data_IF_652771845526
#
_entry.id   IF_652771845526
#
_cell.length_a   1.000
_cell.length_b   1.000
_cell.length_c   1.000
_cell.angle_alpha   90.00
_cell.angle_beta   90.00
_cell.angle_gamma   90.00
#
_symmetry.space_group_name_H-M   'P 1'
#
loop_
_entity.id
_entity.type
_entity.pdbx_description
1 polymer ?
#
# COMPACT_ATOMS: atom_id res chain seq x y z
N UNK A 1 -1.55 18.70 12.95
CA UNK A 1 -1.39 17.08 13.26
C UNK A 1 -2.35 17.29 14.27
N UNK A 2 -1.78 16.21 15.44
CA UNK A 2 -2.92 15.87 16.26
C UNK A 2 -2.81 17.01 17.48
N UNK A 3 -1.20 17.71 17.67
CA UNK A 3 -2.11 19.27 18.41
C UNK A 3 -2.23 20.63 17.50
N UNK A 4 -2.55 20.32 16.37
CA UNK A 4 -3.16 21.45 15.32
C UNK A 4 -2.50 22.29 14.64
N UNK A 5 -1.12 21.85 14.84
CA UNK A 5 -0.25 22.73 13.87
C UNK A 5 -0.61 22.34 12.46
N UNK A 6 -0.08 23.61 12.05
CA UNK A 6 -0.56 23.55 10.27
C UNK A 6 1.06 22.66 9.50
N UNK A 7 0.33 21.28 9.38
CA UNK A 7 1.35 20.85 8.49
C UNK A 7 1.96 20.78 6.93
N UNK A 8 1.07 21.95 6.70
CA UNK A 8 1.12 22.56 5.06
C UNK A 8 -0.09 23.57 4.84
N UNK A 9 -0.25 24.07 3.77
CA UNK A 9 -0.86 24.67 3.04
C UNK A 9 -0.75 24.23 1.61
N UNK A 10 -2.35 23.50 1.64
CA UNK A 10 -1.60 22.86 -0.64
C UNK A 10 -3.50 23.12 -0.40
N UNK A 11 -3.30 23.52 -2.07
CA UNK A 11 -4.95 23.72 -3.18
C UNK A 11 -5.80 22.73 -2.71
N UNK A 12 -7.02 23.26 -2.42
CA UNK A 12 -7.92 22.25 -1.79
C UNK A 12 -8.42 21.10 -3.08
N UNK A 13 -8.24 22.21 -4.41
CA UNK A 13 -8.46 21.26 -5.25
C UNK A 13 -7.35 20.12 -5.81
N UNK A 14 -6.33 20.19 -5.40
CA UNK A 14 -4.86 19.54 -6.03
C UNK A 14 -5.61 17.64 -5.05
N UNK A 15 -5.51 16.78 -5.89
CA UNK A 15 -5.16 15.42 -5.08
C UNK A 15 -3.93 15.02 -4.93
N UNK A 16 -3.01 16.26 -5.13
CA UNK A 16 -2.06 15.59 -4.65
C UNK A 16 -1.34 15.77 -3.22
N UNK A 17 -2.19 16.69 -2.54
CA UNK A 17 -2.15 16.96 -0.74
C UNK A 17 -1.82 16.09 0.01
N UNK A 18 -2.00 14.64 -0.08
CA UNK A 18 -1.91 13.79 0.68
C UNK A 18 -0.43 13.02 -0.21
N UNK A 19 0.51 13.25 -0.82
CA UNK A 19 1.58 13.05 -1.60
C UNK A 19 2.59 14.14 -1.01
N UNK A 20 2.30 15.26 -1.12
CA UNK A 20 3.04 16.56 -0.59
C UNK A 20 3.16 16.59 0.64
N UNK A 21 2.20 16.41 1.85
CA UNK A 21 2.27 16.16 3.00
C UNK A 21 3.28 15.18 3.66
N UNK A 22 3.41 13.64 3.13
CA UNK A 22 3.81 12.83 3.35
C UNK A 22 5.29 12.11 2.67
N UNK A 23 5.56 12.54 1.19
CA UNK A 23 5.79 11.37 0.65
C UNK A 23 7.03 12.69 -0.47
N UNK A 24 6.69 14.16 -0.49
CA UNK A 24 7.55 14.78 -1.29
C UNK A 24 8.70 15.30 -0.70
N UNK A 25 8.65 15.66 0.70
CA UNK A 25 9.80 15.72 1.30
C UNK A 25 11.11 14.79 1.10
N UNK A 26 12.16 15.06 0.72
CA UNK A 26 13.16 13.78 0.00
C UNK A 26 14.85 14.26 1.31
N UNK A 27 14.21 14.88 2.56
CA UNK A 27 15.68 14.79 3.82
C UNK A 27 15.33 13.79 3.86
N UNK A 28 16.57 13.58 4.61
CA UNK A 28 16.95 12.10 5.41
C UNK A 28 15.86 12.19 6.52
N UNK A 29 15.21 10.98 6.87
CA UNK A 29 14.48 10.78 8.27
C UNK A 29 13.19 11.99 8.04
N UNK A 30 13.13 12.89 7.17
CA UNK A 30 11.52 13.21 6.55
C UNK A 30 10.32 12.31 6.48
N UNK A 31 9.26 12.93 8.03
CA UNK A 31 8.22 12.08 7.96
C UNK A 31 8.23 10.34 8.55
N UNK A 32 9.16 10.19 8.93
CA UNK A 32 9.64 8.82 9.22
C UNK A 32 8.44 7.90 9.81
N UNK A 33 8.22 8.43 11.11
CA UNK A 33 7.65 8.06 11.42
C UNK A 33 5.64 7.58 10.91
N UNK A 34 5.33 8.98 9.65
CA UNK A 34 4.19 8.57 9.08
C UNK A 34 4.57 7.91 7.85
N UNK A 35 5.68 7.74 7.52
CA UNK A 35 5.77 6.58 6.36
C UNK A 35 6.08 5.23 6.91
N UNK A 36 6.68 4.87 7.95
CA UNK A 36 6.62 3.64 8.30
C UNK A 36 5.19 3.10 9.06
N UNK A 37 4.22 3.56 8.84
CA UNK A 37 3.21 3.87 8.95
C UNK A 37 2.36 3.21 8.24
N UNK A 38 2.95 3.20 6.81
CA UNK A 38 2.27 2.71 5.51
C UNK A 38 2.56 1.22 5.71
N UNK A 39 4.06 0.71 5.51
CA UNK A 39 3.88 -0.54 6.17
C UNK A 39 3.68 -1.72 7.14
N UNK A 40 3.48 -0.91 8.24
CA UNK A 40 2.84 -1.38 9.66
C UNK A 40 2.09 -1.86 9.72
N UNK A 41 1.14 -1.03 8.88
CA UNK A 41 -0.79 -1.37 8.80
C UNK A 41 -0.77 -3.00 8.39
N UNK A 42 0.44 -2.69 7.13
CA UNK A 42 -0.17 -4.60 6.43
C UNK A 42 -0.12 -5.61 7.20
N UNK A 43 0.62 -5.81 8.24
CA UNK A 43 0.64 -6.69 9.17
C UNK A 43 -0.50 -7.04 9.93
N UNK A 44 -0.93 -5.80 10.37
CA UNK A 44 -2.03 -5.95 11.33
C UNK A 44 -2.87 -6.01 10.98
N UNK A 45 -3.40 -5.39 9.44
CA UNK A 45 -4.83 -5.87 8.41
C UNK A 45 -4.53 -7.36 8.11
N UNK A 46 -3.14 -8.17 8.30
CA UNK A 46 -3.43 -9.41 7.64
C UNK A 46 -3.23 -10.30 8.53
N UNK A 47 -2.81 -9.94 9.64
CA UNK A 47 -2.99 -11.21 10.89
C UNK A 47 -4.05 -11.95 10.93
N UNK A 48 -3.83 -13.40 10.35
CA UNK A 48 -4.73 -14.42 10.63
C UNK A 48 -5.81 -13.94 9.25
N UNK A 49 -5.73 -13.84 8.12
CA UNK A 49 -6.09 -13.68 6.95
C UNK A 49 -5.51 -14.66 6.00
N UNK A 50 -6.32 -14.71 5.18
CA UNK A 50 -6.41 -16.24 3.50
C UNK A 50 -6.18 -15.19 2.94
N UNK A 51 -4.77 -15.77 2.25
CA UNK A 51 -3.89 -15.59 1.29
C UNK A 51 -4.93 -15.84 0.14
N UNK A 52 -4.90 -15.16 -1.47
CA UNK A 52 -5.04 -15.91 -2.40
C UNK A 52 -4.90 -17.03 -2.89
N UNK A 53 -3.87 -18.37 -2.21
CA UNK A 53 -3.68 -19.72 -2.31
C UNK A 53 -4.30 -20.44 -1.30
N UNK A 54 -4.86 -19.65 -0.57
CA UNK A 54 -5.78 -20.49 0.72
C UNK A 54 -4.84 -20.83 1.83
N UNK A 55 -3.85 -20.13 1.79
CA UNK A 55 -2.97 -19.96 2.94
C UNK A 55 -3.35 -19.14 3.62
N UNK A 56 -3.87 -19.43 5.14
CA UNK A 56 -4.25 -18.70 6.31
C UNK A 56 -2.76 -18.06 6.31
N UNK A 57 -2.35 -16.29 6.85
CA UNK A 57 -1.27 -16.13 7.78
C UNK A 57 -1.35 -16.52 9.35
N UNK A 58 -0.08 -17.07 9.40
CA UNK A 58 -0.49 -17.40 10.90
C UNK A 58 -0.09 -16.13 12.11
N UNK A 59 1.18 -15.06 11.00
CA UNK A 59 1.03 -13.69 11.97
C UNK A 59 0.84 -12.99 10.58
N UNK A 60 0.58 -11.57 11.25
CA UNK A 60 0.95 -10.39 9.65
C UNK A 60 1.74 -10.35 9.13
N UNK A 61 2.83 -10.39 10.37
CA UNK A 61 4.04 -9.81 10.03
C UNK A 61 5.14 -10.92 8.46
N UNK A 62 4.20 -12.00 8.53
CA UNK A 62 4.58 -13.03 7.61
C UNK A 62 4.51 -12.62 6.20
N UNK A 63 3.27 -11.86 5.78
CA UNK A 63 3.12 -10.62 4.58
C UNK A 63 4.35 -9.95 3.74
N UNK A 64 5.24 -9.98 4.98
CA UNK A 64 7.08 -9.37 5.01
C UNK A 64 8.03 -10.50 4.25
N UNK A 65 7.56 -11.01 4.47
CA UNK A 65 8.49 -12.80 3.93
C UNK A 65 8.09 -13.08 2.58
N UNK A 66 6.68 -13.25 2.86
CA UNK A 66 5.99 -13.21 1.04
C UNK A 66 6.32 -12.08 0.16
N UNK A 67 6.05 -10.93 0.60
CA UNK A 67 6.80 -9.90 -0.61
C UNK A 67 8.32 -9.66 -0.38
N UNK A 68 9.05 -10.29 0.14
CA UNK A 68 10.34 -10.54 -0.08
C UNK A 68 10.84 -11.70 -0.74
N UNK A 69 10.53 -12.27 -0.89
CA UNK A 69 10.29 -13.55 -1.91
C UNK A 69 9.67 -13.75 -2.98
N UNK A 70 8.49 -12.85 -3.38
CA UNK A 70 7.85 -12.45 -4.12
C UNK A 70 8.98 -12.00 -4.95
N UNK A 71 9.86 -10.75 -4.47
CA UNK A 71 11.00 -9.67 -5.03
C UNK A 71 12.22 -10.76 -6.06
N UNK A 72 12.35 -11.68 -4.66
CA UNK A 72 13.90 -12.59 -5.04
C UNK A 72 13.48 -12.88 -6.11
N UNK A 73 12.05 -13.58 -6.64
CA UNK A 73 11.28 -14.53 -7.45
C UNK A 73 11.34 -13.78 -8.77
N UNK A 74 10.66 -12.16 -9.02
CA UNK A 74 10.70 -11.40 -9.58
C UNK A 74 12.25 -10.92 -10.26
N UNK A 75 13.15 -10.78 -9.73
CA UNK A 75 14.38 -10.21 -9.50
C UNK A 75 15.62 -11.54 -10.39
N UNK A 76 14.73 -12.60 -10.08
CA UNK A 76 15.58 -13.78 -10.84
C UNK A 76 14.66 -14.07 -12.52
N UNK A 77 13.52 -13.76 -12.33
CA UNK A 77 13.16 -13.83 -13.91
C UNK A 77 12.91 -12.56 -14.67
N UNK A 78 13.54 -11.47 -14.29
CA UNK A 78 13.37 -10.29 -14.60
C UNK A 78 15.05 -9.97 -15.77
N UNK A 79 15.84 -11.45 -15.88
CA UNK A 79 17.37 -11.03 -15.94
C UNK A 79 17.12 -10.79 -17.41
N UNK A 80 16.19 -11.27 -18.07
CA UNK A 80 16.07 -11.73 -19.16
C UNK A 80 14.29 -11.71 -20.26
N UNK A 81 14.29 -11.52 -21.67
CA UNK A 81 13.23 -11.51 -21.53
C UNK A 81 12.14 -12.89 -22.09
N UNK A 82 12.87 -13.88 -21.75
CA UNK A 82 12.39 -15.26 -21.94
C UNK A 82 12.33 -15.78 -20.22
N UNK A 83 13.02 -15.61 -19.97
CA UNK A 83 12.53 -15.95 -18.34
C UNK A 83 11.67 -15.27 -17.93
N UNK A 84 11.51 -14.00 -18.58
CA UNK A 84 10.27 -12.93 -17.65
C UNK A 84 9.09 -13.14 -18.06
N UNK A 85 9.34 -13.47 -19.76
CA UNK A 85 7.99 -14.02 -20.63
C UNK A 85 7.38 -15.25 -19.98
N UNK A 86 8.16 -16.70 -19.42
CA UNK A 86 8.08 -17.40 -18.92
C UNK A 86 6.98 -17.38 -17.52
N UNK A 87 8.06 -16.32 -16.89
CA UNK A 87 7.05 -16.29 -15.69
C UNK A 87 6.69 -14.89 -15.36
N UNK A 88 6.33 -14.40 -15.88
CA UNK A 88 5.78 -12.57 -15.28
C UNK A 88 4.12 -12.90 -15.07
N UNK A 89 3.24 -13.71 -15.64
CA UNK A 89 1.81 -14.72 -15.24
C UNK A 89 2.12 -14.79 -14.13
N UNK A 90 2.60 -16.04 -13.70
CA UNK A 90 2.80 -16.74 -12.33
C UNK A 90 3.23 -15.72 -10.74
N UNK A 91 3.70 -14.66 -11.33
CA UNK A 91 4.27 -13.60 -10.69
C UNK A 91 3.49 -12.46 -10.23
N UNK A 92 2.07 -12.39 -11.25
CA UNK A 92 1.24 -11.48 -11.19
C UNK A 92 1.32 -10.26 -12.06
N UNK A 93 2.56 -10.07 -13.15
CA UNK A 93 3.06 -8.73 -13.39
C UNK A 93 2.84 -9.33 -15.05
N UNK A 94 1.20 -10.17 -15.61
CA UNK A 94 1.39 -10.43 -16.87
C UNK A 94 1.26 -8.99 -17.94
N UNK A 95 0.64 -7.91 -17.83
CA UNK A 95 0.82 -6.41 -18.46
C UNK A 95 2.12 -6.10 -18.35
N UNK A 96 2.85 -6.53 -17.78
CA UNK A 96 4.56 -6.10 -17.90
C UNK A 96 5.12 -6.38 -18.98
N UNK A 97 6.22 -5.60 -19.64
CA UNK A 97 6.88 -6.16 -20.87
C UNK A 97 8.06 -5.82 -20.18
N UNK A 98 8.88 -7.03 -20.61
CA UNK A 98 10.38 -6.78 -19.82
C UNK A 98 11.10 -5.45 -20.53
N UNK A 99 11.12 -4.57 -21.43
CA UNK A 99 11.30 -3.62 -21.88
C UNK A 99 10.81 -2.45 -22.38
N UNK A 100 10.91 -1.58 -22.54
CA UNK A 100 10.56 -0.08 -23.66
C UNK A 100 8.91 0.41 -22.83
N UNK A 101 8.53 -0.11 -21.74
CA UNK A 101 7.49 0.24 -21.19
C UNK A 101 7.61 1.88 -21.29
N UNK A 102 6.56 2.92 -21.91
CA UNK A 102 6.49 4.12 -21.31
C UNK A 102 6.16 4.40 -19.82
N UNK A 103 5.56 3.73 -18.98
CA UNK A 103 5.01 4.08 -17.60
C UNK A 103 6.48 4.26 -17.18
N UNK A 104 7.48 3.27 -17.32
CA UNK A 104 9.07 3.28 -16.47
C UNK A 104 10.02 4.22 -17.53
N UNK A 105 9.59 5.01 -18.15
CA UNK A 105 10.47 5.73 -19.13
C UNK A 105 11.72 4.88 -20.28
N UNK A 106 11.19 3.64 -20.59
CA UNK A 106 11.71 3.00 -21.46
C UNK A 106 12.71 2.08 -20.39
N UNK A 107 12.74 1.77 -19.26
CA UNK A 107 13.46 0.61 -18.11
C UNK A 107 12.80 -0.29 -19.00
N UNK A 108 14.33 -1.47 -18.13
CA UNK A 108 13.88 -3.08 -17.99
C UNK A 108 12.31 -2.97 -16.81
N UNK A 109 12.05 -4.40 -16.66
CA UNK A 109 11.07 -4.66 -15.63
C UNK A 109 12.09 -4.80 -14.48
N UNK A 110 13.25 -5.58 -14.37
CA UNK A 110 14.18 -5.11 -13.40
C UNK A 110 14.14 -3.76 -12.50
N UNK A 111 13.67 -2.65 -12.82
CA UNK A 111 14.06 -1.19 -12.91
C UNK A 111 12.57 -0.44 -12.65
N UNK A 112 10.97 -1.41 -12.16
CA UNK A 112 10.24 -0.69 -11.80
C UNK A 112 9.92 -0.37 -10.75
N UNK A 113 9.29 0.86 -10.68
CA UNK A 113 8.83 1.47 -9.48
C UNK A 113 8.66 0.63 -8.19
N UNK A 114 9.20 0.63 -7.14
CA UNK A 114 8.78 0.10 -5.98
C UNK A 114 7.18 0.25 -5.54
N UNK A 115 6.43 0.94 -5.98
CA UNK A 115 5.39 1.53 -5.77
C UNK A 115 4.08 0.38 -6.66
N UNK A 116 4.82 0.18 -7.80
CA UNK A 116 4.23 -0.25 -8.59
C UNK A 116 4.34 -2.20 -8.09
N UNK A 117 5.55 -2.36 -7.60
CA UNK A 117 5.77 -3.85 -7.64
C UNK A 117 5.07 -3.98 -6.41
N UNK A 118 5.24 -3.18 -5.33
CA UNK A 118 4.46 -3.51 -3.91
C UNK A 118 3.28 -3.32 -4.06
N UNK A 119 2.38 -2.40 -4.89
CA UNK A 119 0.51 -3.05 -5.07
C UNK A 119 0.49 -4.24 -5.99
N UNK A 120 1.06 -4.22 -6.99
CA UNK A 120 0.80 -5.17 -7.65
C UNK A 120 0.77 -6.70 -7.25
N UNK A 121 2.26 -7.03 -6.36
CA UNK A 121 2.32 -7.82 -5.29
C UNK A 121 1.75 -8.18 -4.38
N UNK A 122 1.14 -6.89 -3.33
CA UNK A 122 0.21 -7.02 -2.49
C UNK A 122 -1.01 -7.75 -3.40
N UNK A 123 -1.81 -7.43 -3.93
CA UNK A 123 -2.80 -7.57 -4.65
C UNK A 123 -3.04 -9.27 -4.90
N UNK A 124 -1.50 -9.76 -5.96
CA UNK A 124 -1.58 -10.87 -6.42
C UNK A 124 -1.28 -12.27 -5.05
N UNK A 125 -0.78 -11.38 -4.09
CA UNK A 125 -0.80 -12.15 -2.93
C UNK A 125 -1.56 -12.40 -2.00
N UNK A 126 -2.65 -11.21 -1.87
CA UNK A 126 -3.28 -11.90 -0.84
C UNK A 126 -4.41 -11.42 -1.15
N UNK A 127 -4.76 -11.27 -2.96
CA UNK A 127 -6.10 -11.61 -3.59
C UNK A 127 -7.18 -10.34 -3.04
N UNK A 128 -6.45 -9.06 -2.73
CA UNK A 128 -7.07 -8.09 -2.40
C UNK A 128 -6.65 -7.10 -3.20
N UNK A 129 -7.61 -5.79 -3.70
CA UNK A 129 -7.40 -4.75 -4.09
C UNK A 129 -6.79 -3.40 -2.88
N UNK A 130 -5.74 -3.25 -3.25
CA UNK A 130 -4.73 -2.28 -2.38
C UNK A 130 -4.80 -0.85 -2.95
N UNK A 131 -5.13 -0.69 -4.00
CA UNK A 131 -5.62 0.97 -4.64
C UNK A 131 -6.09 2.02 -3.52
N UNK A 132 -7.14 1.37 -3.22
CA UNK A 132 -7.49 2.53 -2.28
C UNK A 132 -6.86 3.40 -0.99
N UNK A 133 -6.27 2.17 -0.18
CA UNK A 133 -5.30 1.51 0.71
C UNK A 133 -4.19 2.66 -0.03
N UNK A 134 -3.18 2.71 -1.08
CA UNK A 134 -2.38 3.73 -1.71
C UNK A 134 -3.01 5.45 -1.76
N UNK A 135 -4.25 5.22 -2.33
CA UNK A 135 -4.74 6.80 -2.58
C UNK A 135 -5.06 7.18 -1.32
N UNK A 136 -5.46 6.63 -0.50
CA UNK A 136 -5.57 7.09 1.20
C UNK A 136 -4.61 7.94 1.67
N UNK A 137 -3.82 7.22 1.45
CA UNK A 137 -1.89 7.12 2.15
C UNK A 137 -1.15 8.07 1.13
N UNK A 138 -1.80 8.33 0.04
CA UNK A 138 -0.86 9.29 -1.12
C UNK A 138 0.22 8.79 -1.19
N UNK A 139 0.37 7.53 -1.79
CA UNK A 139 1.03 6.32 -2.57
C UNK A 139 1.09 6.35 -4.10
N UNK A 140 1.66 6.88 -4.59
CA UNK A 140 1.64 6.97 -6.08
C UNK A 140 1.81 5.82 -6.89
N UNK A 141 0.99 4.91 -7.92
CA UNK A 141 1.51 3.71 -8.75
C UNK A 141 1.24 4.20 -10.31
N UNK A 142 1.38 3.75 -11.22
CA UNK A 142 1.17 3.96 -12.73
C UNK A 142 -0.09 3.35 -13.13
N UNK A 143 -0.30 4.40 -14.35
CA UNK A 143 -2.07 3.29 -15.02
C UNK A 143 -1.90 1.60 -15.24
N UNK A 144 -0.41 1.41 -15.59
CA UNK A 144 -0.37 0.18 -16.01
C UNK A 144 -0.06 -0.67 -14.92
N UNK A 145 -0.09 -0.39 -13.81
CA UNK A 145 0.27 -1.21 -12.16
C UNK A 145 -1.69 -1.33 -11.95
N UNK A 146 -1.94 -0.30 -12.08
CA UNK A 146 -3.32 -0.08 -12.05
C UNK A 146 -4.35 -0.80 -12.86
N UNK A 147 -3.95 -0.79 -14.05
CA UNK A 147 -4.62 -2.49 -14.91
C UNK A 147 -4.35 -3.40 -14.88
N UNK A 148 -3.20 -3.34 -14.09
CA UNK A 148 -2.83 -5.09 -13.92
C UNK A 148 -3.74 -5.20 -12.62
N UNK A 149 -3.97 -4.68 -11.56
CA UNK A 149 -4.67 -5.02 -10.70
C UNK A 149 -6.34 -5.09 -11.30
N UNK A 150 -6.96 -4.13 -12.04
CA UNK A 150 -8.10 -4.17 -13.00
C UNK A 150 -8.43 -5.86 -13.73
N UNK A 151 -7.04 -5.72 -14.41
CA UNK A 151 -6.46 -7.69 -14.71
C UNK A 151 -7.30 -8.55 -13.70
N UNK A 152 -6.47 -8.58 -12.80
CA UNK A 152 -6.52 -9.19 -11.58
C UNK A 152 -8.15 -9.74 -10.86
N UNK A 153 -8.76 -8.44 -11.27
CA UNK A 153 -10.17 -8.48 -10.65
C UNK A 153 -10.93 -9.16 -11.41
N UNK A 154 -11.11 -8.89 -13.05
CA UNK A 154 -11.46 -9.11 -14.24
C UNK A 154 -11.29 -11.16 -13.97
N UNK A 155 -10.25 -11.36 -13.82
CA UNK A 155 -9.63 -12.65 -13.82
C UNK A 155 -9.53 -13.63 -12.42
N UNK A 156 -10.64 -13.05 -11.58
CA UNK A 156 -10.70 -13.60 -10.30
C UNK A 156 -10.07 -13.42 -9.22
N UNK A 157 -8.46 -13.14 -9.68
CA UNK A 157 -7.37 -13.13 -8.27
C UNK A 157 -7.80 -12.09 -7.28
N UNK A 158 -8.01 -11.07 -7.76
CA UNK A 158 -8.51 -10.11 -6.60
C UNK A 158 -9.92 -10.23 -6.74
N UNK A 159 -10.20 -10.47 -5.18
CA UNK A 159 -12.17 -10.39 -5.00
C UNK A 159 -12.80 -9.50 -4.58
N UNK A 160 -11.80 -8.39 -3.33
CA UNK A 160 -13.00 -7.20 -2.61
C UNK A 160 -11.62 -6.50 -2.71
N UNK A 161 -11.87 -5.00 -2.23
CA UNK A 161 -11.32 -4.11 -2.21
C UNK A 161 -10.98 -3.98 -0.56
N UNK A 162 -9.78 -3.70 -0.49
CA UNK A 162 -9.39 -3.16 0.93
C UNK A 162 -10.38 -2.16 1.33
N UNK A 163 -10.69 -2.15 2.50
CA UNK A 163 -12.05 -1.23 3.00
C UNK A 163 -10.88 0.45 3.22
N UNK A 164 -11.75 1.29 4.14
CA UNK A 164 -11.48 2.58 4.26
C UNK A 164 -11.03 2.46 6.19
N UNK A 165 -10.71 1.60 6.59
CA UNK A 165 -10.54 1.28 8.12
C UNK A 165 -8.83 1.17 8.10
N UNK A 166 -8.23 1.76 9.26
CA UNK A 166 -7.04 2.09 9.46
C UNK A 166 -6.93 1.43 11.06
N UNK A 167 -5.40 0.61 10.92
CA UNK A 167 -5.32 0.14 12.65
C UNK A 167 -4.66 1.61 13.60
N UNK A 168 -5.40 1.87 14.68
CA UNK A 168 -4.72 3.12 15.24
C UNK A 168 -3.64 2.09 15.97
N UNK A 169 -2.09 2.71 15.34
CA UNK A 169 -0.97 2.57 16.53
C UNK A 169 -0.37 3.94 16.63
N UNK A 170 -0.74 4.03 18.05
CA UNK A 170 0.18 5.35 18.77
C UNK A 170 1.70 5.16 19.11
N UNK A 171 2.06 4.90 20.25
CA UNK A 171 3.28 4.51 21.36
C UNK A 171 3.33 3.42 21.25
N UNK A 172 2.60 2.82 21.17
CA UNK A 172 2.61 1.23 21.45
C UNK A 172 2.54 0.02 20.33
N UNK A 173 3.63 -0.21 20.45
CA UNK A 173 4.07 -1.70 19.56
C UNK A 173 2.43 -2.47 19.40
N UNK A 174 2.00 -2.93 18.33
CA UNK A 174 0.77 -4.28 18.77
C UNK A 174 1.28 -4.82 19.42
N UNK A 175 -0.10 -5.58 19.98
CA UNK A 175 0.18 -6.66 20.81
C UNK A 175 0.63 -7.87 19.71
N UNK A 176 1.01 -9.30 20.52
CA UNK A 176 0.96 -10.49 19.93
C UNK A 176 -0.28 -10.45 19.47
N UNK A 177 -1.45 -10.76 19.53
CA UNK A 177 -2.63 -10.29 19.05
C UNK A 177 -2.34 -9.26 17.87
N UNK A 178 -2.34 -9.11 16.88
CA UNK A 178 -2.26 -7.70 16.30
C UNK A 178 -3.86 -7.28 15.84
N UNK A 179 -4.92 -8.80 15.92
CA UNK A 179 -6.03 -8.66 14.82
C UNK A 179 -7.35 -7.74 16.16
N UNK A 180 -6.53 -7.46 17.61
CA UNK A 180 -7.31 -6.76 18.80
C UNK A 180 -6.78 -5.12 18.57
N UNK A 181 -6.52 -4.84 17.51
CA UNK A 181 -5.83 -3.16 17.29
C UNK A 181 -7.31 -2.59 17.12
N UNK A 182 -7.34 -1.32 17.86
CA UNK A 182 -8.29 -0.76 17.31
C UNK A 182 -8.36 -0.20 15.86
N UNK A 183 -9.19 0.35 15.35
CA UNK A 183 -9.56 0.84 13.89
C UNK A 183 -10.28 2.05 14.05
N UNK A 184 -10.06 3.13 13.19
CA UNK A 184 -10.38 4.17 12.71
C UNK A 184 -11.09 3.96 11.14
N UNK A 185 -12.16 4.57 10.47
CA UNK A 185 -12.69 4.51 9.45
C UNK A 185 -12.27 5.74 9.03
N UNK A 186 -11.65 6.34 7.67
CA UNK A 186 -11.30 7.24 6.49
C UNK A 186 -12.34 7.84 6.31
N UNK A 187 -13.40 8.05 6.95
CA UNK A 187 -14.97 8.92 6.06
C UNK A 187 -15.18 10.37 6.43
N UNK A 188 -14.04 11.24 7.06
CA UNK A 188 -14.13 12.60 7.89
C UNK A 188 -15.08 12.81 8.70
N UNK A 189 -15.86 11.59 8.96
CA UNK A 189 -16.83 12.22 10.50
C UNK A 189 -15.98 11.15 11.93
N UNK A 190 -15.43 9.89 11.22
CA UNK A 190 -15.31 9.32 12.58
C UNK A 190 -13.85 9.30 13.37
N UNK A 191 -14.54 9.50 14.95
CA UNK A 191 -13.20 9.86 15.71
C UNK A 191 -12.32 8.88 16.21
N UNK A 192 -11.36 9.22 16.59
CA UNK A 192 -10.38 8.58 17.01
C UNK A 192 -10.33 7.66 18.30
N UNK A 193 -10.57 6.21 18.17
CA UNK A 193 -11.03 5.18 19.11
C UNK A 193 -10.36 5.66 20.69
N UNK A 194 -9.17 6.10 20.56
CA UNK A 194 -8.25 5.90 22.07
C UNK A 194 -9.03 7.33 22.63
N UNK A 195 -9.27 8.56 22.46
CA UNK A 195 -9.28 9.94 22.87
C UNK A 195 -10.33 10.57 22.44
N UNK A 196 -11.19 10.05 21.11
CA UNK A 196 -12.33 10.94 20.87
C UNK A 196 -11.37 11.87 19.94
N UNK A 197 -10.05 11.72 19.57
CA UNK A 197 -10.02 13.21 18.63
C UNK A 197 -10.68 13.31 17.31
N UNK A 198 -10.64 14.14 16.81
CA UNK A 198 -11.04 14.78 15.37
C UNK A 198 -10.52 15.76 14.83
N UNK A 199 -9.75 15.64 13.36
CA UNK A 199 -9.65 16.74 12.61
C UNK A 199 -10.40 18.56 12.92
N UNK A 200 -11.70 18.32 12.80
CA UNK A 200 -12.32 19.08 13.21
C UNK A 200 -12.12 20.28 14.76
N UNK A 201 -11.63 19.67 15.92
CA UNK A 201 -11.13 20.23 16.70
C UNK A 201 -10.13 20.95 16.46
N UNK A 202 -9.83 21.01 15.38
CA UNK A 202 -8.51 22.13 14.81
C UNK A 202 -8.86 23.33 14.40
N UNK A 203 -9.89 23.01 13.59
CA UNK A 203 -10.71 24.17 13.01
C UNK A 203 -11.14 25.01 14.45
N UNK A 204 -11.39 26.56 13.99
CA UNK A 204 -11.76 27.29 14.76
C UNK A 204 -13.33 27.68 14.77
N UNK A 205 -13.91 27.43 15.84
CA UNK A 205 -15.22 27.64 16.07
C UNK A 205 -15.70 28.55 15.01
N UNK A 206 -16.88 28.58 14.82
CA UNK A 206 -17.90 29.40 14.05
C UNK A 206 -18.23 30.59 14.72
#
# INVERSE_FOLDING_TARGET
>A
DEDCNLMGSFDAASSNNRYSVVWENSAYAADNGMRMSFLLQLPVMLDKKDMRGGTTLQHGMDIFTLLYSQSRLFAQAAQNATDWDSARDALGFGLFPYEGGGPYGGLKVKNIPGNDFLLVALGFITGLDWRTYFDLRGVRYSDLAAQQIAQHMTDNIITTAVGTAFAVLDTELPTLDMSAVPYVTLDGVSTWPKDGWHPSQCLPTP
#
